data_IF_909697416484
#
_entry.id   IF_909697416484
#
_cell.length_a   1.000
_cell.length_b   1.000
_cell.length_c   1.000
_cell.angle_alpha   90.00
_cell.angle_beta   90.00
_cell.angle_gamma   90.00
#
_symmetry.space_group_name_H-M   'P 1'
#
loop_
_entity.id
_entity.type
_entity.pdbx_description
1 polymer ?
#
# COMPACT_ATOMS: atom_id res chain seq x y z
N UNK A 1 13.87 7.40 5.05
CA UNK A 1 13.06 8.30 4.13
C UNK A 1 11.51 7.22 3.93
N UNK A 2 10.81 8.76 4.48
CA UNK A 2 9.25 8.12 4.38
C UNK A 2 8.78 9.03 2.95
N UNK A 3 8.11 7.89 2.93
CA UNK A 3 6.81 7.99 1.79
C UNK A 3 5.80 8.90 2.25
N UNK A 4 5.63 9.90 2.13
CA UNK A 4 4.53 10.69 3.30
C UNK A 4 3.37 11.34 2.22
N UNK A 5 2.63 9.87 1.78
CA UNK A 5 1.39 9.98 1.18
C UNK A 5 0.21 10.02 2.41
N UNK A 6 -0.94 10.37 2.45
CA UNK A 6 -1.82 9.74 3.06
C UNK A 6 -2.13 8.50 3.11
N UNK A 7 -2.51 7.97 3.89
CA UNK A 7 -2.29 6.37 4.61
C UNK A 7 -1.24 5.86 4.53
N UNK A 8 -0.44 5.72 3.46
CA UNK A 8 0.54 5.24 3.80
C UNK A 8 1.90 5.58 4.66
N UNK A 9 1.85 6.95 4.86
CA UNK A 9 2.68 7.35 6.28
C UNK A 9 2.29 7.01 7.06
N UNK A 10 1.19 6.66 7.71
CA UNK A 10 0.53 5.99 9.09
C UNK A 10 0.59 4.50 9.06
N UNK A 11 0.70 3.63 7.87
CA UNK A 11 0.81 2.07 7.74
C UNK A 11 2.28 2.18 7.87
N UNK A 12 3.33 3.51 6.98
CA UNK A 12 4.63 2.79 7.57
C UNK A 12 5.07 2.72 9.01
N UNK A 13 4.33 3.82 9.81
CA UNK A 13 4.98 4.40 10.77
C UNK A 13 4.47 3.16 12.13
N UNK A 14 3.36 2.66 12.01
CA UNK A 14 2.45 1.71 12.53
C UNK A 14 2.94 0.72 12.59
N UNK A 15 4.17 0.25 11.64
CA UNK A 15 5.21 -1.19 11.43
C UNK A 15 6.17 -0.89 12.32
N UNK A 16 6.86 0.27 12.28
CA UNK A 16 7.32 0.42 13.46
C UNK A 16 7.24 0.63 14.94
N UNK A 17 6.02 1.25 15.28
CA UNK A 17 5.57 0.94 16.55
C UNK A 17 4.82 -0.43 17.23
N UNK A 18 4.25 -1.19 15.95
CA UNK A 18 4.01 -2.40 16.59
C UNK A 18 5.25 -3.03 16.92
N UNK A 19 6.43 -2.74 16.40
CA UNK A 19 8.07 -3.44 16.85
C UNK A 19 8.53 -2.75 17.88
N UNK A 20 8.04 -1.40 18.40
CA UNK A 20 8.28 -0.80 19.44
C UNK A 20 9.45 -0.09 19.12
N UNK A 21 9.49 0.17 18.14
CA UNK A 21 10.87 1.06 17.83
C UNK A 21 10.43 2.86 17.39
N UNK A 22 11.58 3.52 17.65
CA UNK A 22 10.94 4.74 16.86
C UNK A 22 11.83 5.22 15.51
N UNK A 23 11.44 5.19 14.23
CA UNK A 23 12.16 5.19 13.17
C UNK A 23 13.16 6.71 12.97
N UNK A 24 14.54 7.26 12.56
CA UNK A 24 14.61 8.40 12.36
C UNK A 24 14.43 8.76 11.04
N UNK A 25 13.37 9.75 10.93
CA UNK A 25 13.13 10.09 9.51
C UNK A 25 14.19 11.53 9.37
N UNK A 26 15.29 11.04 8.18
CA UNK A 26 16.04 12.00 7.99
C UNK A 26 14.96 12.88 7.14
N UNK A 27 14.36 12.63 6.05
CA UNK A 27 13.11 13.39 4.95
C UNK A 27 12.50 12.54 4.85
N UNK A 28 11.50 13.26 4.36
CA UNK A 28 9.58 13.14 4.17
C UNK A 28 9.28 13.22 2.68
N UNK A 29 8.89 12.43 2.01
CA UNK A 29 8.13 13.74 0.96
C UNK A 29 7.51 12.33 0.23
N UNK A 30 6.10 12.71 -0.63
CA UNK A 30 5.63 12.21 -0.94
C UNK A 30 5.37 11.30 -2.48
N UNK A 31 6.90 11.98 -3.17
CA UNK A 31 7.58 11.21 -4.46
C UNK A 31 8.11 9.86 -4.54
N UNK A 32 7.37 8.80 -4.37
CA UNK A 32 8.75 7.66 -4.39
C UNK A 32 9.77 7.84 -5.17
N UNK A 33 9.47 7.79 -6.16
CA UNK A 33 10.82 8.40 -7.20
C UNK A 33 12.32 8.43 -6.32
N UNK A 34 11.87 10.07 -6.14
CA UNK A 34 12.30 10.69 -4.97
C UNK A 34 13.21 9.74 -3.98
N UNK A 35 12.29 8.96 -3.48
CA UNK A 35 12.36 8.02 -1.77
C UNK A 35 13.71 7.47 -2.84
N UNK A 36 13.39 6.62 -4.01
CA UNK A 36 14.24 5.67 -4.51
C UNK A 36 15.80 6.81 -5.14
N UNK A 37 15.73 7.58 -5.65
CA UNK A 37 16.96 8.09 -5.97
C UNK A 37 17.69 8.39 -4.66
N UNK A 38 16.54 8.67 -3.54
CA UNK A 38 17.50 9.62 -2.05
C UNK A 38 18.31 8.06 -1.52
N UNK A 39 17.74 6.77 -1.12
CA UNK A 39 18.07 5.64 -0.68
C UNK A 39 19.27 5.08 -1.96
N UNK A 40 18.98 5.10 -3.09
CA UNK A 40 20.19 4.72 -4.42
C UNK A 40 21.81 5.62 -3.90
N UNK A 41 21.41 6.59 -3.30
CA UNK A 41 22.59 7.58 -3.32
C UNK A 41 23.30 7.89 -1.74
N UNK A 42 22.44 6.59 -0.91
CA UNK A 42 22.96 6.61 0.47
C UNK A 42 23.24 7.53 1.62
N UNK A 43 21.46 8.08 1.14
CA UNK A 43 20.80 8.53 2.48
C UNK A 43 20.03 7.66 3.30
N UNK A 44 19.83 6.55 2.82
CA UNK A 44 19.68 5.57 3.91
C UNK A 44 18.42 4.79 3.64
N UNK A 45 17.25 4.14 4.30
CA UNK A 45 16.15 3.31 3.71
C UNK A 45 15.59 3.66 3.63
N UNK A 46 14.28 2.95 2.94
CA UNK A 46 12.59 3.66 2.40
C UNK A 46 12.13 2.22 2.46
N UNK A 47 10.79 2.35 3.05
CA UNK A 47 9.96 0.95 3.16
C UNK A 47 8.90 1.89 2.28
N UNK A 48 7.85 0.85 1.74
CA UNK A 48 7.49 0.07 0.26
C UNK A 48 6.45 -0.63 0.42
N UNK A 49 5.24 -1.00 -0.36
CA UNK A 49 4.32 -1.95 -0.16
C UNK A 49 4.44 -3.28 -1.41
N UNK A 50 4.80 -2.76 -2.44
CA UNK A 50 4.96 -3.25 -4.00
C UNK A 50 6.61 -2.54 -4.19
N UNK A 51 7.33 -3.62 -4.35
CA UNK A 51 8.44 -3.69 -5.11
C UNK A 51 8.10 -3.41 -6.75
N UNK A 52 8.25 -2.28 -7.33
CA UNK A 52 8.18 -1.85 -9.00
C UNK A 52 9.80 -3.01 -8.83
N UNK A 53 9.44 -4.20 -9.90
CA UNK A 53 10.79 -4.67 -9.91
C UNK A 53 11.98 -3.94 -10.79
N UNK A 54 12.45 -2.85 -10.92
CA UNK A 54 13.24 -2.46 -11.72
C UNK A 54 14.30 -2.11 -9.89
N UNK A 55 15.36 -3.01 -10.37
CA UNK A 55 16.68 -2.96 -9.18
C UNK A 55 17.18 -1.49 -9.67
N UNK A 56 16.91 -0.50 -10.33
CA UNK A 56 17.79 0.94 -10.69
C UNK A 56 16.41 1.79 -10.10
N UNK A 57 17.28 3.11 -9.71
CA UNK A 57 16.44 4.27 -9.23
C UNK A 57 16.20 5.19 -10.42
N UNK A 58 15.66 6.37 -10.55
CA UNK A 58 15.46 7.03 -11.64
C UNK A 58 16.61 7.77 -12.31
N UNK A 59 17.92 7.68 -11.46
CA UNK A 59 18.70 8.29 -11.75
C UNK A 59 19.56 7.39 -12.39
N UNK A 60 19.41 6.05 -12.59
CA UNK A 60 20.13 4.86 -13.34
C UNK A 60 20.92 4.12 -11.50
N UNK A 61 20.94 5.00 -10.44
CA UNK A 61 21.79 4.24 -9.51
C UNK A 61 21.02 2.57 -9.12
N UNK A 62 21.40 1.60 -8.59
CA UNK A 62 20.96 0.46 -8.11
C UNK A 62 20.45 0.51 -6.87
N UNK A 63 19.43 -0.15 -6.90
CA UNK A 63 18.59 -0.55 -5.48
C UNK A 63 18.55 -2.05 -5.10
N UNK A 64 18.70 -2.09 -4.03
CA UNK A 64 18.19 -3.54 -3.45
C UNK A 64 16.67 -3.48 -2.61
N UNK A 65 16.21 -4.49 -3.15
CA UNK A 65 14.78 -4.82 -2.34
C UNK A 65 15.36 -6.21 -1.41
N UNK A 66 14.65 -5.59 0.29
CA UNK A 66 14.68 -6.09 1.19
C UNK A 66 13.36 -6.72 1.94
N UNK A 67 12.90 -8.30 1.83
CA UNK A 67 11.65 -8.47 2.41
C UNK A 67 11.37 -7.93 4.09
N UNK A 68 10.25 -7.64 4.51
CA UNK A 68 10.68 -7.33 5.88
C UNK A 68 10.10 -8.60 6.46
N UNK A 69 11.06 -9.07 7.54
CA UNK A 69 10.59 -10.41 8.06
C UNK A 69 9.58 -10.05 9.34
N UNK A 70 8.92 -11.09 9.65
CA UNK A 70 7.70 -10.90 10.85
C UNK A 70 6.49 -11.03 10.72
N UNK A 71 5.48 -10.79 11.43
CA UNK A 71 3.84 -10.84 11.47
C UNK A 71 3.33 -8.93 11.17
N UNK A 72 3.76 -8.61 10.24
CA UNK A 72 3.35 -7.53 9.81
C UNK A 72 1.57 -7.24 9.08
N UNK A 73 1.16 -6.16 9.16
CA UNK A 73 -0.60 -6.34 8.74
C UNK A 73 -0.34 -5.95 7.41
N UNK A 74 -0.44 -7.07 6.75
CA UNK A 74 -0.94 -7.26 5.62
C UNK A 74 -1.65 -6.32 4.71
N UNK A 75 -1.11 -5.40 3.43
CA UNK A 75 -1.68 -4.50 2.88
C UNK A 75 -2.80 -4.99 2.08
N UNK A 76 -3.89 -4.75 2.27
CA UNK A 76 -5.27 -4.78 1.64
C UNK A 76 -5.74 -4.00 0.58
N UNK A 77 -5.90 -5.37 -0.50
CA UNK A 77 -6.46 -4.28 -2.14
C UNK A 77 -7.67 -4.79 -1.73
N UNK A 78 -8.44 -3.52 -1.89
CA UNK A 78 -10.56 -3.15 -2.14
C UNK A 78 -10.84 -2.98 -3.47
N UNK A 79 -12.15 -3.47 -3.65
CA UNK A 79 -12.86 -2.57 -4.41
C UNK A 79 -14.03 -2.09 -3.83
N UNK A 80 -14.41 -0.29 -4.55
CA UNK A 80 -15.19 0.22 -3.57
C UNK A 80 -15.90 0.60 -5.20
N UNK A 81 -17.54 0.46 -4.48
CA UNK A 81 -18.50 0.70 -5.33
C UNK A 81 -19.88 0.95 -4.66
N UNK A 82 -20.58 2.02 -5.56
CA UNK A 82 -22.13 2.81 -5.16
C UNK A 82 -22.37 0.86 -4.70
N UNK A 83 -23.24 1.33 -3.75
CA UNK A 83 -24.19 0.36 -3.07
C UNK A 83 -25.42 0.38 -4.04
N UNK A 84 -26.02 -0.91 -5.14
CA UNK A 84 -27.09 -0.36 -5.76
C UNK A 84 -27.62 -2.02 -5.55
N UNK A 85 -28.96 -1.84 -5.60
CA UNK A 85 -29.86 -3.33 -5.63
C UNK A 85 -28.76 -4.15 -7.12
N UNK A 86 -28.62 -3.82 -8.07
CA UNK A 86 -27.98 -4.75 -9.12
C UNK A 86 -27.24 -4.45 -9.41
N UNK A 87 -26.31 -5.76 -9.51
CA UNK A 87 -24.64 -5.32 -9.79
C UNK A 87 -24.76 -5.05 -11.88
N UNK A 88 -23.93 -4.42 -12.39
CA UNK A 88 -23.49 -4.21 -13.73
C UNK A 88 -22.52 -5.73 -13.85
N UNK A 89 -23.39 -6.32 -15.39
CA UNK A 89 -21.81 -7.01 -16.15
C UNK A 89 -21.11 -6.87 -16.06
N UNK A 90 -20.53 -5.09 -16.40
CA UNK A 90 -19.29 -4.55 -16.07
C UNK A 90 -18.41 -4.61 -15.35
N UNK A 91 -19.06 -4.03 -13.43
CA UNK A 91 -18.37 -4.24 -12.46
C UNK A 91 -17.92 -6.09 -12.54
N UNK A 92 -19.23 -7.23 -12.33
CA UNK A 92 -18.78 -8.22 -12.02
C UNK A 92 -17.40 -8.73 -13.16
N UNK A 93 -17.10 -8.21 -14.35
CA UNK A 93 -16.26 -8.80 -14.94
C UNK A 93 -15.05 -7.83 -14.69
N UNK A 94 -15.25 -6.63 -14.33
CA UNK A 94 -13.95 -6.11 -13.46
C UNK A 94 -13.38 -6.60 -12.63
N UNK A 95 -14.40 -6.92 -11.54
CA UNK A 95 -13.74 -8.20 -10.73
C UNK A 95 -13.06 -9.18 -10.71
N UNK A 96 -14.23 -9.64 -11.61
CA UNK A 96 -13.33 -11.15 -11.87
C UNK A 96 -12.22 -10.99 -12.70
N UNK A 97 -11.98 -9.61 -13.36
CA UNK A 97 -10.79 -9.70 -14.27
C UNK A 97 -9.12 -9.17 -13.05
N UNK A 98 -9.98 -8.54 -12.08
CA UNK A 98 -9.12 -8.08 -10.72
C UNK A 98 -8.51 -9.33 -9.60
N UNK A 99 -9.60 -10.04 -9.43
CA UNK A 99 -9.28 -11.10 -9.05
C UNK A 99 -8.22 -12.33 -9.27
N UNK A 100 -8.69 -12.32 -10.66
CA UNK A 100 -7.23 -13.74 -11.43
C UNK A 100 -5.95 -13.09 -12.16
N UNK A 101 -6.19 -11.45 -11.78
CA UNK A 101 -4.36 -11.36 -11.59
C UNK A 101 -3.26 -10.46 -10.91
N UNK A 102 -4.22 -10.88 -9.29
CA UNK A 102 -3.67 -10.10 -8.35
C UNK A 102 -2.85 -11.43 -7.93
N UNK A 103 -1.83 -11.50 -7.38
CA UNK A 103 -0.89 -13.01 -7.13
C UNK A 103 -1.73 -13.29 -5.73
N UNK A 104 -2.00 -14.37 -5.35
CA UNK A 104 -3.00 -15.13 -4.51
C UNK A 104 -1.93 -14.86 -2.87
N UNK A 105 -0.22 -15.01 -3.32
CA UNK A 105 0.27 -15.34 -2.18
C UNK A 105 1.63 -14.67 -1.56
N UNK A 106 1.82 -13.32 -2.11
CA UNK A 106 2.89 -12.06 -1.64
C UNK A 106 2.29 -10.78 -1.98
N UNK A 107 1.55 -10.81 -2.45
CA UNK A 107 1.01 -9.03 -3.06
C UNK A 107 -0.32 -8.50 -2.08
N UNK A 108 -0.91 -7.18 -2.33
CA UNK A 108 -1.64 -7.03 -1.14
C UNK A 108 -2.95 -7.60 -1.52
N UNK A 109 -3.51 -8.67 -0.40
CA UNK A 109 -4.81 -9.31 -0.42
C UNK A 109 -6.08 -8.75 -1.03
N UNK A 110 -6.70 -8.76 -1.93
CA UNK A 110 -7.68 -8.59 -1.76
C UNK A 110 -9.16 -9.57 -0.87
N UNK A 111 -9.34 -8.37 0.43
CA UNK A 111 -9.95 -8.71 1.24
C UNK A 111 -12.04 -8.33 0.89
N UNK A 112 -13.00 -9.05 0.92
CA UNK A 112 -14.11 -8.14 0.53
C UNK A 112 -14.10 -8.06 1.41
N UNK A 113 -14.55 -6.59 2.23
CA UNK A 113 -14.42 -5.73 3.46
C UNK A 113 -16.37 -5.55 3.16
N UNK A 114 -17.24 -5.85 3.88
CA UNK A 114 -18.58 -5.46 4.04
C UNK A 114 -19.02 -4.16 4.40
N UNK A 115 -19.54 -3.70 3.46
CA UNK A 115 -20.12 -2.09 3.29
C UNK A 115 -20.36 -2.21 4.76
N UNK A 116 -20.00 -0.97 5.47
CA UNK A 116 -19.88 -0.12 6.70
C UNK A 116 -21.54 -0.20 6.76
N UNK A 117 -22.39 -0.93 8.10
CA UNK A 117 -23.78 -0.81 7.99
C UNK A 117 -24.23 0.48 8.36
N UNK A 118 -24.84 1.12 7.34
CA UNK A 118 -25.36 2.46 8.00
C UNK A 118 -26.09 2.64 8.99
N UNK A 119 -25.67 3.40 9.81
CA UNK A 119 -26.31 3.85 10.87
C UNK A 119 -27.82 4.90 10.65
N UNK A 120 -28.91 4.69 11.27
CA UNK A 120 -30.35 5.22 10.79
C UNK A 120 -30.10 6.27 10.79
N UNK A 121 -30.69 6.81 9.40
CA UNK A 121 -30.81 8.33 8.84
C UNK A 121 -32.07 8.84 9.98
N UNK A 122 -31.64 9.57 10.99
CA UNK A 122 -32.66 11.30 11.37
C UNK A 122 -33.40 11.63 9.90
N UNK A 123 -34.79 11.61 10.56
CA UNK A 123 -35.62 12.11 9.28
C UNK A 123 -35.70 13.21 10.69
N UNK A 124 -35.36 14.35 10.10
CA UNK A 124 -36.48 15.82 10.86
C UNK A 124 -36.22 16.19 9.56
#
# INVERSE_FOLDING_TARGET
MLLDLPISREYFLSLFEAAGLRPFIAERTPDLPMVCSMVANGFGYGLMNAPNMDWHAPDGKPLCYVPIEGNHRPLELGLITMRSERKSRILSAFEEHCRNRLPADHGPTIAAVDAPQGGPGKSG
#
